data_IF_538010105521
#
_entry.id   IF_538010105521
#
_cell.length_a   1.000
_cell.length_b   1.000
_cell.length_c   1.000
_cell.angle_alpha   90.00
_cell.angle_beta   90.00
_cell.angle_gamma   90.00
#
_symmetry.space_group_name_H-M   'P 1'
#
loop_
_entity.id
_entity.type
_entity.pdbx_description
1 polymer ?
#
# COMPACT_ATOMS: atom_id res chain seq x y z
N UNK A 1 -1.60 -14.32 33.57
CA UNK A 1 -2.47 -14.30 32.91
C UNK A 1 -1.84 -13.13 32.23
N UNK A 2 -1.74 -12.76 30.90
CA UNK A 2 -0.89 -12.07 29.96
C UNK A 2 -2.47 -11.64 29.48
N UNK A 3 -2.89 -10.07 29.56
CA UNK A 3 -4.51 -10.00 28.73
C UNK A 3 -3.84 -9.60 27.35
N UNK A 4 -3.72 -10.34 26.03
CA UNK A 4 -3.94 -9.74 24.82
C UNK A 4 -4.77 -8.68 24.13
N UNK A 5 -4.78 -7.61 24.13
CA UNK A 5 -5.15 -6.41 23.72
C UNK A 5 -5.44 -6.86 22.13
N UNK A 6 -6.94 -6.78 21.43
CA UNK A 6 -6.43 -6.49 19.84
C UNK A 6 -6.70 -5.21 20.05
N UNK A 7 -5.72 -4.76 18.87
CA UNK A 7 -5.86 -3.29 18.14
C UNK A 7 -6.99 -3.49 17.05
N UNK A 8 -7.47 -3.02 16.77
CA UNK A 8 -8.56 -2.60 15.10
C UNK A 8 -7.49 -1.49 14.36
N UNK A 9 -7.11 -1.35 13.35
CA UNK A 9 -7.05 -0.37 13.09
C UNK A 9 -8.29 0.21 11.63
N UNK A 10 -8.55 1.31 11.98
CA UNK A 10 -9.41 1.73 10.74
C UNK A 10 -9.18 2.25 9.77
N UNK A 11 -9.35 1.74 8.84
CA UNK A 11 -8.72 2.40 7.84
C UNK A 11 -9.66 3.54 8.02
N UNK A 12 -8.91 4.91 7.80
CA UNK A 12 -9.20 6.16 7.16
C UNK A 12 -9.11 7.11 6.57
N UNK A 13 -9.86 7.19 4.90
CA UNK A 13 -9.75 7.58 4.21
C UNK A 13 -9.99 9.33 4.41
N UNK A 14 -8.56 10.19 3.94
CA UNK A 14 -8.84 11.25 4.14
C UNK A 14 -9.27 11.96 2.60
N UNK A 15 -10.19 12.72 2.26
CA UNK A 15 -10.59 13.26 1.04
C UNK A 15 -10.11 14.53 0.86
N UNK A 16 -9.15 14.70 0.41
CA UNK A 16 -8.40 15.66 -0.01
C UNK A 16 -9.06 16.75 -0.85
N UNK A 17 -9.67 18.17 -0.05
CA UNK A 17 -10.66 18.70 -0.65
C UNK A 17 -9.91 19.62 -2.08
N UNK A 18 -10.56 18.92 -2.65
CA UNK A 18 -10.10 19.15 -4.94
C UNK A 18 -9.25 17.66 -5.04
N UNK A 19 -8.96 16.64 -4.93
CA UNK A 19 -9.15 15.81 -5.23
C UNK A 19 -10.27 15.87 -6.39
N UNK A 20 -10.19 16.22 -7.57
CA UNK A 20 -10.69 15.67 -8.71
C UNK A 20 -10.84 14.09 -8.84
N UNK A 21 -11.13 12.97 -9.65
CA UNK A 21 -10.44 11.69 -9.92
C UNK A 21 -10.49 12.23 -11.10
N UNK A 22 -9.25 12.27 -11.60
CA UNK A 22 -8.65 13.35 -13.20
C UNK A 22 -8.99 12.28 -13.86
N UNK A 23 -10.51 12.19 -14.60
CA UNK A 23 -10.28 11.22 -15.76
C UNK A 23 -9.66 12.09 -16.76
N UNK A 24 -8.33 11.61 -17.42
CA UNK A 24 -7.87 12.01 -18.66
C UNK A 24 -7.43 12.84 -18.95
N UNK A 25 -5.74 12.98 -19.09
CA UNK A 25 -4.94 13.03 -19.51
C UNK A 25 -4.11 11.70 -20.62
N UNK A 26 -3.88 11.51 -21.44
CA UNK A 26 -3.52 10.44 -21.86
C UNK A 26 -2.14 9.57 -20.92
N UNK A 27 -3.09 8.19 -20.17
CA UNK A 27 -2.90 7.94 -19.14
C UNK A 27 -1.63 6.67 -19.25
N UNK A 28 -0.35 6.99 -18.66
CA UNK A 28 0.60 6.23 -18.00
C UNK A 28 0.70 6.35 -17.25
N UNK A 29 -0.64 6.01 -16.48
CA UNK A 29 -1.07 5.06 -15.54
C UNK A 29 -0.11 3.81 -14.53
N UNK A 30 0.80 3.79 -14.66
CA UNK A 30 1.36 2.81 -13.92
C UNK A 30 0.78 2.83 -12.63
N UNK A 31 -0.04 2.29 -11.78
CA UNK A 31 0.32 2.30 -10.87
C UNK A 31 1.12 1.39 -10.02
N UNK A 32 1.88 1.79 -9.41
CA UNK A 32 2.99 0.84 -8.94
C UNK A 32 2.98 0.97 -7.41
N UNK A 33 2.72 0.20 -7.06
CA UNK A 33 2.58 -0.42 -5.48
C UNK A 33 3.70 -1.75 -4.73
N UNK A 34 3.91 -1.44 -3.67
CA UNK A 34 4.56 -2.37 -2.83
C UNK A 34 4.32 -2.61 -1.38
N UNK A 35 4.75 -3.73 -0.65
CA UNK A 35 4.56 -4.22 0.84
C UNK A 35 5.48 -4.20 1.32
N UNK A 36 5.89 -3.66 2.73
CA UNK A 36 6.89 -4.30 3.76
C UNK A 36 6.14 -4.78 4.70
N UNK A 37 7.11 -6.40 5.20
CA UNK A 37 6.38 -6.61 6.74
C UNK A 37 7.02 -5.71 8.14
N UNK A 38 6.00 -5.12 8.22
CA UNK A 38 6.11 -4.48 9.53
C UNK A 38 5.80 -4.70 11.01
N UNK A 39 5.57 -6.59 10.85
CA UNK A 39 5.58 -7.10 11.90
C UNK A 39 7.09 -7.99 12.31
N UNK A 40 7.27 -7.69 13.76
CA UNK A 40 8.26 -8.85 14.16
C UNK A 40 8.48 -8.13 15.97
N UNK A 41 8.67 -8.88 16.83
CA UNK A 41 8.87 -8.73 18.18
C UNK A 41 9.52 -7.74 18.78
N UNK A 42 10.78 -7.87 18.38
CA UNK A 42 11.73 -6.61 18.79
C UNK A 42 12.38 -6.03 17.65
N UNK A 43 12.55 -6.08 16.07
CA UNK A 43 12.30 -5.22 15.40
C UNK A 43 11.01 -5.58 14.29
N UNK A 44 10.79 -4.79 13.19
CA UNK A 44 10.03 -4.88 11.95
C UNK A 44 10.93 -6.13 10.98
N UNK A 45 10.01 -6.67 10.89
CA UNK A 45 10.47 -7.99 9.83
C UNK A 45 11.35 -7.39 8.86
N UNK A 46 10.96 -6.59 7.97
CA UNK A 46 11.67 -5.60 6.76
C UNK A 46 11.54 -6.52 5.57
N UNK A 47 10.54 -7.40 5.44
CA UNK A 47 10.49 -8.02 4.34
C UNK A 47 10.07 -7.56 3.44
N UNK A 48 10.51 -7.53 1.81
CA UNK A 48 9.24 -6.41 1.01
C UNK A 48 9.23 -7.05 -0.26
N UNK A 49 7.72 -7.01 -0.90
CA UNK A 49 7.28 -7.26 -2.17
C UNK A 49 8.13 -6.89 -2.99
N UNK A 50 8.93 -5.97 -3.31
CA UNK A 50 9.19 -4.98 -4.32
C UNK A 50 8.36 -4.13 -4.70
N UNK A 51 8.99 -3.59 -5.77
CA UNK A 51 7.29 -3.22 -6.85
C UNK A 51 6.73 -3.70 -7.77
N UNK A 52 5.28 -3.68 -7.39
CA UNK A 52 4.68 -4.47 -8.43
C UNK A 52 3.33 -3.66 -9.02
N UNK A 53 3.28 -4.32 -10.53
CA UNK A 53 1.86 -3.64 -11.31
C UNK A 53 0.48 -4.06 -11.00
N UNK A 54 0.41 -4.85 -10.13
CA UNK A 54 -0.70 -5.44 -9.63
C UNK A 54 -1.35 -6.19 -8.06
N UNK A 55 -1.94 -5.34 -7.62
CA UNK A 55 -3.13 -5.89 -6.66
C UNK A 55 -3.10 -6.82 -6.05
N UNK A 56 -3.54 -7.77 -6.93
CA UNK A 56 -3.49 -9.47 -7.09
C UNK A 56 -1.48 -9.92 -6.82
N UNK A 57 -1.05 -9.61 -7.45
CA UNK A 57 0.14 -9.76 -7.13
C UNK A 57 0.42 -9.41 -5.73
N UNK A 58 0.80 -8.54 -5.28
CA UNK A 58 0.43 -7.77 -4.01
C UNK A 58 -0.03 -8.25 -2.95
N UNK A 59 -1.39 -8.67 -2.91
CA UNK A 59 -2.27 -9.52 -1.87
C UNK A 59 -1.95 -11.49 -2.07
N UNK A 60 -1.37 -11.51 -3.12
CA UNK A 60 -0.55 -13.27 -2.86
C UNK A 60 0.99 -13.05 -2.23
N UNK A 61 1.61 -11.84 -2.56
CA UNK A 61 3.17 -11.82 -1.57
C UNK A 61 2.53 -11.45 -0.30
N UNK A 62 1.44 -10.79 0.54
CA UNK A 62 0.79 -10.82 1.96
C UNK A 62 0.61 -12.54 2.22
N UNK A 63 0.01 -12.87 1.47
CA UNK A 63 -1.02 -14.35 1.89
C UNK A 63 0.17 -15.43 2.13
N UNK A 64 1.26 -15.25 1.05
CA UNK A 64 2.67 -16.09 1.28
C UNK A 64 3.57 -15.83 2.34
N UNK A 65 3.42 -14.89 2.65
CA UNK A 65 4.40 -14.50 3.74
C UNK A 65 3.54 -14.50 5.14
N UNK A 66 2.94 -14.06 5.34
CA UNK A 66 1.48 -14.35 6.36
C UNK A 66 1.68 -15.54 6.99
N UNK A 67 1.33 -16.87 5.74
CA UNK A 67 1.37 -18.14 5.96
C UNK A 67 2.51 -18.64 6.52
N UNK A 68 3.90 -18.55 6.23
CA UNK A 68 5.05 -18.72 6.58
C UNK A 68 5.84 -18.32 7.50
N UNK A 69 5.08 -17.27 8.45
CA UNK A 69 5.53 -15.81 9.00
C UNK A 69 4.85 -15.86 10.19
N UNK A 70 3.51 -16.20 9.93
CA UNK A 70 2.23 -15.68 11.13
C UNK A 70 2.51 -13.90 11.12
N UNK A 71 3.04 -13.39 10.15
CA UNK A 71 3.05 -11.76 10.33
C UNK A 71 2.02 -11.24 9.63
N UNK A 72 1.41 -10.23 10.00
CA UNK A 72 0.02 -9.89 9.98
C UNK A 72 -0.47 -8.57 9.89
N UNK A 73 0.93 -7.48 10.22
CA UNK A 73 0.88 -6.27 9.82
C UNK A 73 1.79 -5.56 8.39
N UNK A 74 1.64 -4.95 7.46
CA UNK A 74 2.25 -4.13 6.15
C UNK A 74 2.24 -3.57 6.11
N UNK A 75 3.23 -2.62 5.61
CA UNK A 75 3.05 -1.31 5.15
C UNK A 75 2.72 -1.12 4.66
N UNK A 76 1.71 -0.47 3.38
CA UNK A 76 1.83 -0.44 1.75
C UNK A 76 2.01 0.81 1.27
N UNK A 77 2.78 0.86 -0.10
CA UNK A 77 3.64 2.20 -0.29
C UNK A 77 2.58 2.14 -2.32
N UNK A 78 1.97 3.19 -2.45
CA UNK A 78 1.06 3.43 -3.45
C UNK A 78 1.50 4.36 -4.74
N UNK A 79 2.34 4.14 -5.59
CA UNK A 79 2.96 5.82 -6.11
C UNK A 79 2.05 5.67 -7.40
N UNK A 80 1.95 6.60 -7.92
CA UNK A 80 1.32 6.53 -9.43
C UNK A 80 1.88 7.87 -9.99
N UNK A 81 2.12 7.26 -11.24
CA UNK A 81 2.78 8.60 -12.67
C UNK A 81 1.94 9.39 -12.86
N UNK A 82 1.92 10.66 -13.33
CA UNK A 82 1.11 11.45 -13.41
C UNK A 82 1.90 12.28 -15.02
N UNK A 83 1.59 12.78 -15.97
CA UNK A 83 1.66 13.21 -17.19
C UNK A 83 1.22 14.69 -16.94
N UNK A 84 1.68 15.69 -16.68
CA UNK A 84 1.05 17.08 -16.79
C UNK A 84 1.12 17.50 -18.09
N UNK A 85 0.91 18.19 -18.42
CA UNK A 85 -0.01 19.35 -19.91
C UNK A 85 0.75 20.72 -19.13
N UNK A 86 1.50 21.56 -19.77
CA UNK A 86 1.85 22.88 -19.50
C UNK A 86 0.69 23.81 -19.74
N UNK A 87 0.08 24.93 -18.52
CA UNK A 87 -0.63 25.30 -18.75
C UNK A 87 -1.74 24.60 -17.89
N UNK A 88 -1.59 23.57 -17.49
CA UNK A 88 -3.56 22.72 -16.47
C UNK A 88 -2.76 23.04 -15.33
N UNK A 89 -3.36 23.56 -14.36
CA UNK A 89 -3.20 23.08 -12.65
C UNK A 89 -4.20 21.90 -12.61
N UNK A 90 -3.71 20.81 -11.93
CA UNK A 90 -4.13 19.79 -11.84
C UNK A 90 -4.88 19.94 -10.49
#
# INVERSE_FOLDING_TARGET
>A
MGATTRLRFREYTVPVPGAQTLTQGEELSATISSAECVTGAEADCGAASGDVLSTDELVRWIATHQARTGHEIFEQITRRVIRSEAGMWL
#
